data_IF_019993073064
#
_entry.id   IF_019993073064
#
_cell.length_a   1.000
_cell.length_b   1.000
_cell.length_c   1.000
_cell.angle_alpha   90.00
_cell.angle_beta   90.00
_cell.angle_gamma   90.00
#
_symmetry.space_group_name_H-M   'P 1'
#
loop_
_entity.id
_entity.type
_entity.pdbx_description
1 polymer ?
#
# COMPACT_ATOMS: atom_id res chain seq x y z
N UNK A 1 11.83 -7.82 -18.72
CA UNK A 1 10.93 -7.13 -19.72
C UNK A 1 10.14 -6.77 -18.31
N UNK A 2 9.71 -6.06 -18.18
CA UNK A 2 9.25 -4.64 -17.83
C UNK A 2 9.77 -3.66 -17.89
N UNK A 3 10.39 -2.76 -18.24
CA UNK A 3 11.04 -1.14 -17.86
C UNK A 3 9.85 0.09 -17.28
N UNK A 4 8.62 -0.34 -17.86
CA UNK A 4 7.56 0.70 -17.61
C UNK A 4 7.27 -0.11 -16.57
N UNK A 5 6.69 -1.06 -15.97
CA UNK A 5 6.38 -1.85 -14.69
C UNK A 5 7.01 -1.45 -13.66
N UNK A 6 8.54 -1.53 -13.74
CA UNK A 6 9.12 -1.31 -12.44
C UNK A 6 8.85 0.11 -12.55
N UNK A 7 9.77 1.08 -13.36
CA UNK A 7 9.63 2.37 -12.84
C UNK A 7 8.36 3.09 -12.52
N UNK A 8 7.02 2.84 -13.27
CA UNK A 8 6.04 3.07 -12.89
C UNK A 8 5.74 2.64 -10.78
N UNK A 9 6.31 1.51 -11.04
CA UNK A 9 6.18 1.11 -9.21
C UNK A 9 6.84 1.23 -8.65
N UNK A 10 8.19 1.35 -8.60
CA UNK A 10 9.18 3.21 -7.98
C UNK A 10 8.43 4.00 -7.56
N UNK A 11 8.08 4.71 -8.91
CA UNK A 11 7.32 6.10 -8.46
C UNK A 11 5.91 5.83 -7.88
N UNK A 12 5.60 5.10 -8.46
CA UNK A 12 4.15 4.84 -7.06
C UNK A 12 4.53 5.15 -5.62
N UNK A 13 5.63 3.91 -5.63
CA UNK A 13 5.61 3.73 -3.84
C UNK A 13 6.63 5.07 -3.44
N UNK A 14 7.07 5.65 -4.03
CA UNK A 14 7.38 6.50 -3.78
C UNK A 14 6.78 8.39 -3.76
N UNK A 15 5.79 8.32 -4.50
CA UNK A 15 4.54 8.94 -4.23
C UNK A 15 3.44 9.26 -3.71
N UNK A 16 3.60 7.61 -3.14
CA UNK A 16 2.08 7.50 -1.73
C UNK A 16 3.12 7.48 -0.83
N UNK A 17 4.59 7.71 -0.37
CA UNK A 17 5.20 6.93 0.47
C UNK A 17 5.58 8.73 1.02
N UNK A 18 5.56 9.50 0.03
CA UNK A 18 5.67 10.63 0.58
C UNK A 18 4.55 11.57 0.75
N UNK A 19 3.38 11.31 0.20
CA UNK A 19 1.63 11.75 0.44
C UNK A 19 1.41 11.00 1.92
N UNK A 20 1.94 10.71 2.49
CA UNK A 20 2.04 10.21 3.99
C UNK A 20 2.24 11.35 4.97
N UNK A 21 2.91 11.61 4.89
CA UNK A 21 3.55 13.19 5.26
C UNK A 21 3.02 14.29 5.00
N UNK A 22 2.43 14.47 3.47
CA UNK A 22 1.38 15.54 3.09
C UNK A 22 0.49 15.50 3.80
N UNK A 23 -0.32 14.15 4.31
CA UNK A 23 -2.17 13.97 3.87
C UNK A 23 -1.73 13.27 5.34
N UNK A 24 -1.20 13.61 6.32
CA UNK A 24 -0.93 12.01 7.38
C UNK A 24 -2.18 11.90 8.17
N UNK A 25 -3.69 13.19 7.93
CA UNK A 25 -4.98 12.67 8.10
C UNK A 25 -5.45 11.57 7.53
N UNK A 26 -5.58 11.45 6.73
CA UNK A 26 -6.24 10.77 5.75
C UNK A 26 -5.27 9.26 5.97
N UNK A 27 -3.86 9.09 6.09
CA UNK A 27 -3.75 7.29 6.02
C UNK A 27 -3.60 7.27 7.66
N UNK A 28 -4.04 7.95 8.80
CA UNK A 28 -4.34 7.53 9.96
C UNK A 28 -5.77 7.27 10.00
N UNK A 29 -6.74 7.89 9.20
CA UNK A 29 -8.52 7.39 9.30
C UNK A 29 -8.02 5.80 8.43
N UNK A 30 -6.80 5.23 7.85
CA UNK A 30 -6.96 3.89 7.16
C UNK A 30 -6.46 2.89 8.35
N UNK A 31 -5.74 3.36 9.60
CA UNK A 31 -4.62 2.76 10.59
C UNK A 31 -6.21 1.76 10.83
N UNK A 32 -5.79 0.45 11.19
CA UNK A 32 -7.08 -0.61 11.91
C UNK A 32 -7.27 0.04 13.59
N UNK A 33 -8.51 -0.37 13.49
CA UNK A 33 -9.03 -0.30 15.21
C UNK A 33 -8.49 -0.39 16.11
N UNK A 34 -7.26 -1.44 16.19
CA UNK A 34 -6.88 -1.96 17.20
C UNK A 34 -5.46 -1.27 17.26
N UNK A 35 -4.59 -0.68 16.51
CA UNK A 35 -3.85 0.05 16.01
C UNK A 35 -3.83 1.38 16.34
N UNK A 36 -4.83 1.91 16.48
CA UNK A 36 -5.32 3.76 16.79
C UNK A 36 -4.12 4.19 17.39
N UNK A 37 -3.81 3.41 18.76
CA UNK A 37 -3.11 4.42 19.40
C UNK A 37 -1.70 4.38 18.96
N UNK A 38 -1.17 4.07 18.44
CA UNK A 38 0.15 4.44 17.52
C UNK A 38 -0.25 4.65 15.78
N UNK A 39 -1.43 5.17 15.50
CA UNK A 39 -1.71 5.77 14.03
C UNK A 39 -0.64 6.91 13.74
N UNK A 40 -0.09 7.74 14.52
CA UNK A 40 0.75 8.49 13.93
C UNK A 40 2.24 7.90 13.13
N UNK A 41 2.83 7.10 14.70
CA UNK A 41 4.01 6.58 14.59
C UNK A 41 4.19 5.26 13.38
N UNK A 42 3.42 4.62 12.94
CA UNK A 42 2.94 2.94 11.93
C UNK A 42 3.19 4.66 10.68
N UNK A 43 1.78 5.14 10.26
CA UNK A 43 1.94 5.85 9.21
C UNK A 43 2.91 6.71 8.96
N UNK A 44 3.90 7.34 9.98
CA UNK A 44 5.24 7.79 9.55
C UNK A 44 6.03 6.71 8.89
N UNK A 45 6.58 5.68 9.62
CA UNK A 45 7.16 4.51 9.33
C UNK A 45 7.02 3.83 8.24
N UNK A 46 5.62 3.86 7.84
CA UNK A 46 5.30 3.15 6.78
C UNK A 46 5.44 3.83 5.60
N UNK A 47 5.11 5.22 5.61
CA UNK A 47 5.51 6.40 4.60
C UNK A 47 6.72 6.35 4.40
N UNK A 48 8.00 6.51 5.11
CA UNK A 48 9.52 5.95 5.39
C UNK A 48 9.37 5.13 4.09
N UNK A 49 9.23 3.34 4.95
CA UNK A 49 9.31 2.08 3.75
C UNK A 49 8.50 2.14 2.72
N UNK A 50 7.52 2.85 2.02
CA UNK A 50 7.03 3.10 1.03
C UNK A 50 8.19 3.53 -0.18
N UNK A 51 9.10 4.53 1.05
CA UNK A 51 9.97 5.42 0.23
C UNK A 51 11.17 4.87 -0.14
N UNK A 52 11.45 4.35 0.65
CA UNK A 52 12.91 3.25 0.61
C UNK A 52 12.49 2.38 -0.28
N UNK A 53 11.69 1.25 -0.50
CA UNK A 53 11.34 0.31 -1.18
C UNK A 53 11.10 0.91 -2.92
N UNK A 54 10.20 1.77 -2.86
CA UNK A 54 10.57 2.44 -3.95
C UNK A 54 11.75 2.43 -4.97
N UNK A 55 12.99 3.24 -4.32
CA UNK A 55 14.24 3.58 -4.03
C UNK A 55 14.64 2.10 -4.46
N UNK A 56 14.65 0.91 -3.70
CA UNK A 56 14.91 -0.02 -3.79
C UNK A 56 15.01 -0.52 -5.03
N UNK A 57 13.53 -0.46 -5.85
CA UNK A 57 13.18 -0.79 -6.74
C UNK A 57 13.48 -0.26 -8.08
N UNK A 58 13.91 0.90 -7.57
CA UNK A 58 14.38 1.84 -9.01
C UNK A 58 16.23 1.16 -9.84
N UNK A 59 16.80 0.68 -8.48
CA UNK A 59 17.92 0.71 -8.22
C UNK A 59 18.20 -0.72 -8.58
N UNK A 60 19.07 -1.35 -10.13
CA UNK A 60 18.68 -2.16 -10.76
C UNK A 60 19.48 -3.74 -9.88
N UNK A 61 20.46 -3.29 -8.96
CA UNK A 61 20.87 -4.41 -8.31
C UNK A 61 20.19 -4.37 -7.02
N UNK A 62 19.02 -3.99 -6.64
CA UNK A 62 18.05 -4.66 -5.56
C UNK A 62 16.65 -4.68 -6.09
N UNK A 63 16.40 -4.63 -6.95
CA UNK A 63 14.90 -4.27 -7.65
C UNK A 63 14.21 -5.96 -7.35
N UNK A 64 15.11 -6.60 -7.61
CA UNK A 64 13.94 -7.87 -6.60
C UNK A 64 14.39 -7.97 -5.05
N UNK A 65 14.71 -7.37 -4.18
CA UNK A 65 14.89 -7.43 -2.94
C UNK A 65 13.73 -6.33 -3.16
N UNK A 66 13.74 -4.76 -3.41
CA UNK A 66 12.79 -4.03 -3.26
C UNK A 66 11.05 -4.78 -3.72
N UNK A 67 10.87 -5.10 -4.69
CA UNK A 67 9.85 -5.53 -4.82
C UNK A 67 9.02 -6.63 -4.49
N UNK A 68 9.88 -7.60 -3.91
CA UNK A 68 9.29 -8.66 -2.58
C UNK A 68 8.91 -7.72 -1.51
N UNK A 69 10.17 -6.93 -1.11
CA UNK A 69 9.68 -5.98 0.07
C UNK A 69 8.09 -5.28 -0.40
N UNK A 70 8.18 -4.59 -1.54
CA UNK A 70 7.03 -3.67 -2.01
C UNK A 70 5.34 -4.85 -1.59
N UNK A 71 5.81 -6.05 -2.32
CA UNK A 71 4.76 -7.13 -2.14
C UNK A 71 4.32 -6.94 -0.68
N UNK A 72 5.08 -7.06 0.34
CA UNK A 72 4.97 -7.83 1.40
C UNK A 72 4.34 -6.58 2.40
N UNK A 73 5.15 -5.17 2.04
CA UNK A 73 4.09 -3.77 2.40
C UNK A 73 3.01 -4.23 2.35
N UNK A 74 2.17 -3.87 1.25
CA UNK A 74 1.10 -3.98 0.18
C UNK A 74 0.47 -5.10 0.50
N UNK A 75 0.65 -6.15 1.14
CA UNK A 75 -0.07 -7.09 1.74
C UNK A 75 -0.45 -7.17 3.25
N UNK A 76 0.69 -6.17 3.78
CA UNK A 76 0.42 -5.61 5.40
C UNK A 76 -0.73 -4.63 5.56
N UNK A 77 -0.83 -4.29 4.62
CA UNK A 77 -2.06 -3.21 4.08
C UNK A 77 -3.40 -3.56 4.26
N UNK A 78 -3.46 -5.00 3.60
CA UNK A 78 -4.72 -5.73 3.53
C UNK A 78 -5.47 -5.54 5.46
N UNK A 79 -4.72 -5.44 6.27
CA UNK A 79 -5.70 -5.26 7.64
C UNK A 79 -6.33 -3.97 7.99
N UNK A 80 -5.86 -2.84 7.36
CA UNK A 80 -6.77 -1.60 7.03
C UNK A 80 -7.84 -1.97 6.22
N UNK A 81 -8.09 -3.22 4.92
CA UNK A 81 -9.15 -3.30 4.52
C UNK A 81 -9.64 -4.18 5.29
N UNK A 82 -9.53 -5.29 6.40
CA UNK A 82 -9.77 -6.12 6.81
C UNK A 82 -10.90 -5.02 7.88
N UNK A 83 -10.35 -4.33 8.51
CA UNK A 83 -10.85 -3.92 9.75
C UNK A 83 -12.00 -2.77 9.06
N UNK A 84 -11.95 -2.27 7.74
CA UNK A 84 -13.02 -1.35 7.40
C UNK A 84 -13.94 -2.52 7.01
N UNK A 85 -13.98 -4.00 6.43
CA UNK A 85 -15.08 -4.98 6.20
C UNK A 85 -15.96 -5.28 7.47
N UNK A 86 -15.51 -5.20 8.49
CA UNK A 86 -15.87 -5.55 9.66
C UNK A 86 -16.61 -4.07 10.35
N UNK A 87 -15.97 -2.76 10.19
CA UNK A 87 -17.25 -1.71 9.82
C UNK A 87 -17.75 -1.24 8.95
N UNK A 88 -17.90 -1.91 7.87
CA UNK A 88 -18.64 -1.79 6.57
C UNK A 88 -20.17 -1.92 6.82
N UNK A 89 -20.74 -1.06 6.53
CA UNK A 89 -22.21 -0.97 7.02
C UNK A 89 -23.15 -0.02 4.90
N UNK A 90 -24.33 -0.77 4.84
CA UNK A 90 -25.33 -0.40 3.56
C UNK A 90 -25.19 0.82 3.57
N UNK A 91 -25.58 1.67 4.40
CA UNK A 91 -26.13 2.62 4.24
C UNK A 91 -25.37 3.71 5.19
N UNK A 92 -24.30 3.57 4.72
CA UNK A 92 -22.72 4.49 4.91
C UNK A 92 -22.99 5.47 4.11
N UNK A 93 -22.53 6.82 4.48
CA UNK A 93 -22.64 8.20 3.46
C UNK A 93 -21.48 7.94 2.50
N UNK A 94 -20.07 7.76 2.90
CA UNK A 94 -19.35 7.45 1.98
C UNK A 94 -19.32 6.35 1.45
N UNK A 95 -19.76 6.02 0.02
CA UNK A 95 -19.81 4.55 -0.43
C UNK A 95 -18.55 3.26 -0.29
N UNK A 96 -17.46 4.18 -0.08
CA UNK A 96 -16.05 3.28 0.12
C UNK A 96 -16.07 2.21 1.38
N UNK A 97 -16.82 3.08 2.45
CA UNK A 97 -17.08 1.94 3.79
C UNK A 97 -18.51 1.26 3.55
N UNK A 98 -18.97 1.40 1.90
CA UNK A 98 -20.19 0.16 1.53
C UNK A 98 -19.80 -1.35 1.60
N UNK A 99 -20.02 -2.26 1.63
CA UNK A 99 -19.62 -3.48 1.62
C UNK A 99 -18.54 -4.01 0.22
N UNK A 100 -19.34 -3.33 -0.44
CA UNK A 100 -19.12 -2.50 -2.62
C UNK A 100 -17.33 -2.04 -2.48
N UNK A 101 -17.75 -0.90 -1.82
CA UNK A 101 -16.53 -0.14 -2.05
C UNK A 101 -15.32 -0.99 -1.03
N UNK A 102 -15.70 -1.59 -0.33
CA UNK A 102 -14.39 -1.85 0.40
C UNK A 102 -13.94 -3.29 -0.05
N UNK A 103 -14.96 -4.06 -0.74
CA UNK A 103 -14.39 -5.44 -1.84
C UNK A 103 -13.63 -4.82 -3.28
N UNK A 104 -14.15 -3.48 -3.64
CA UNK A 104 -13.24 -3.29 -4.37
C UNK A 104 -11.55 -2.12 -4.32
N UNK A 105 -11.50 -2.17 -2.37
CA UNK A 105 -10.51 -1.42 -2.04
C UNK A 105 -9.55 -2.71 -2.17
N UNK A 106 -10.35 -3.85 -1.77
CA UNK A 106 -9.29 -5.21 -1.33
C UNK A 106 -9.00 -5.41 -2.94
N UNK A 107 -9.86 -5.84 -4.06
CA UNK A 107 -9.61 -6.37 -5.70
C UNK A 107 -8.64 -5.06 -5.92
N UNK A 108 -8.16 -3.61 -5.48
CA UNK A 108 -7.31 -3.21 -6.02
C UNK A 108 -5.73 -3.20 -5.59
N UNK A 109 -6.10 -3.46 -4.01
CA UNK A 109 -4.90 -3.55 -3.12
C UNK A 109 -4.31 -5.36 -3.73
N UNK A 110 -5.35 -6.43 -4.14
CA UNK A 110 -4.24 -7.50 -4.50
C UNK A 110 -4.13 -7.77 -5.72
N UNK A 111 -4.11 -6.48 -6.58
CA UNK A 111 -3.39 -6.05 -8.11
C UNK A 111 -2.35 -5.02 -7.97
N UNK A 112 -2.55 -4.58 -6.75
CA UNK A 112 -0.81 -4.17 -6.55
C UNK A 112 0.19 -4.93 -5.89
N UNK A 113 -0.30 -6.53 -5.24
CA UNK A 113 0.61 -7.02 -4.42
C UNK A 113 0.88 -7.84 -5.49
N UNK A 114 -0.19 -8.74 -6.82
CA UNK A 114 0.52 -8.71 -7.97
C UNK A 114 1.22 -8.48 -8.74
N UNK A 115 1.20 -7.17 -9.03
CA UNK A 115 2.08 -5.98 -10.19
C UNK A 115 3.40 -5.83 -9.33
N UNK A 116 3.43 -6.05 -7.37
CA UNK A 116 5.03 -6.23 -6.93
C UNK A 116 5.57 -7.30 -6.98
N UNK A 117 4.97 -8.29 -7.37
CA UNK A 117 4.83 -10.02 -7.53
C UNK A 117 5.75 -10.06 -8.79
N UNK A 118 4.67 -9.31 -9.74
CA UNK A 118 5.55 -9.63 -11.08
C UNK A 118 6.38 -8.95 -11.14
N UNK A 119 6.83 -7.96 -10.76
CA UNK A 119 8.14 -7.36 -11.01
C UNK A 119 9.19 -7.61 -10.58
N UNK A 120 9.27 -8.48 -8.98
CA UNK A 120 9.95 -9.22 -8.18
C UNK A 120 10.79 -10.83 -9.07
N UNK A 121 9.73 -11.11 -9.85
CA UNK A 121 9.72 -12.59 -10.21
C UNK A 121 10.51 -12.46 -11.82
N UNK A 122 10.08 -11.01 -12.37
CA UNK A 122 10.77 -10.41 -13.39
C UNK A 122 12.16 -10.08 -13.67
N UNK A 123 12.93 -9.89 -12.35
CA UNK A 123 14.00 -9.14 -11.73
C UNK A 123 14.94 -10.40 -11.15
N UNK A 124 14.53 -11.31 -10.86
CA UNK A 124 15.22 -12.75 -10.36
C UNK A 124 15.73 -13.17 -11.92
#
# INVERSE_FOLDING_TARGET
MHAIATAALAVFLVAVGVTHFLAPRYFRSLVPTPLARHAGALVALSGVAEIVTGVLVAVPATRALGAWTAAALITGYLSSHLDAARHARRDHPSPLWRPYGVAGRVAVNLLYIAWAAGVALGAA
#
